data_IF_950945190954
#
_entry.id   IF_950945190954
#
_cell.length_a   1.000
_cell.length_b   1.000
_cell.length_c   1.000
_cell.angle_alpha   90.00
_cell.angle_beta   90.00
_cell.angle_gamma   90.00
#
_symmetry.space_group_name_H-M   'P 1'
#
loop_
_entity.id
_entity.type
_entity.pdbx_description
1 polymer ?
#
# COMPACT_ATOMS: atom_id res chain seq x y z
N UNK A 1 25.20 6.19 -5.70
CA UNK A 1 24.92 7.79 -4.75
C UNK A 1 24.19 7.31 -4.35
N UNK A 2 24.62 7.33 -2.99
CA UNK A 2 23.26 6.59 -1.47
C UNK A 2 21.97 7.83 -1.67
N UNK A 3 21.17 7.56 -1.71
CA UNK A 3 20.00 8.41 -1.94
C UNK A 3 19.40 8.69 -0.47
N UNK A 4 19.87 9.32 -0.55
CA UNK A 4 19.15 9.80 1.43
C UNK A 4 17.83 10.43 1.36
N UNK A 5 17.08 9.25 1.79
CA UNK A 5 15.43 10.01 1.71
C UNK A 5 15.75 10.34 2.87
N UNK A 6 15.09 11.83 2.65
CA UNK A 6 14.45 12.32 3.50
C UNK A 6 13.04 11.90 4.21
N UNK A 7 12.76 10.82 4.91
CA UNK A 7 11.67 11.10 5.93
C UNK A 7 10.64 11.84 6.01
N UNK A 8 10.50 13.07 5.72
CA UNK A 8 9.83 13.96 6.14
C UNK A 8 8.35 13.03 6.02
N UNK A 9 8.16 12.63 7.70
CA UNK A 9 7.50 11.66 7.93
C UNK A 9 6.02 12.10 7.19
N UNK A 10 5.52 12.25 6.22
CA UNK A 10 3.75 11.97 6.11
C UNK A 10 3.25 11.19 6.73
N UNK A 11 3.25 11.23 7.91
CA UNK A 11 2.63 10.47 8.97
C UNK A 11 0.79 9.78 8.27
N UNK A 12 0.45 10.23 8.08
CA UNK A 12 -1.02 10.21 7.39
C UNK A 12 -1.56 9.78 6.07
N UNK A 13 -0.76 9.41 5.07
CA UNK A 13 -0.89 9.15 3.52
C UNK A 13 -1.09 7.59 3.24
N UNK A 14 -0.50 7.08 4.14
CA UNK A 14 0.15 5.67 3.53
C UNK A 14 0.00 4.88 4.96
N UNK A 15 -1.46 3.53 4.93
CA UNK A 15 -2.22 3.52 6.14
C UNK A 15 -1.57 1.74 6.11
N UNK A 16 -1.83 0.78 7.05
CA UNK A 16 -2.34 -0.55 6.49
C UNK A 16 -2.77 -1.20 5.13
N UNK A 17 -3.79 -0.49 5.18
CA UNK A 17 -4.68 -0.76 3.93
C UNK A 17 -4.04 -0.63 2.30
N UNK A 18 -2.82 0.80 2.58
CA UNK A 18 -2.05 0.57 1.78
C UNK A 18 -0.63 -0.40 1.32
N UNK A 19 -0.10 -0.90 2.49
CA UNK A 19 1.01 -1.83 2.55
C UNK A 19 -0.33 -3.16 2.22
N UNK A 20 -1.40 -3.56 2.50
CA UNK A 20 -1.91 -4.53 2.21
C UNK A 20 -2.07 -4.59 0.96
N UNK A 21 -2.56 -3.65 0.02
CA UNK A 21 -3.06 -3.53 -1.57
C UNK A 21 -1.45 -3.54 -2.13
N UNK A 22 -0.54 -3.19 -1.94
CA UNK A 22 0.68 -3.07 -2.45
C UNK A 22 1.24 -4.67 -2.25
N UNK A 23 1.20 -5.47 -1.22
CA UNK A 23 1.37 -7.02 -1.16
C UNK A 23 0.61 -8.08 -2.03
N UNK A 24 -1.25 -7.55 -1.71
CA UNK A 24 -1.58 -8.43 -2.40
C UNK A 24 -1.81 -8.16 -3.59
N UNK A 25 -1.76 -7.09 -4.42
CA UNK A 25 -2.17 -6.83 -5.96
C UNK A 25 -3.44 -6.76 -6.20
N UNK A 26 -4.21 -6.45 -7.18
CA UNK A 26 -5.58 -6.99 -7.79
C UNK A 26 -5.81 -8.68 -7.79
N UNK A 27 -5.08 -9.39 -7.56
CA UNK A 27 -5.67 -10.92 -7.82
C UNK A 27 -5.24 -11.12 -6.36
N UNK A 28 -4.58 -10.45 -5.08
CA UNK A 28 -4.80 -10.88 -3.87
C UNK A 28 -6.01 -10.09 -3.26
N UNK A 29 -6.85 -9.30 -3.75
CA UNK A 29 -7.98 -9.60 -3.02
C UNK A 29 -9.38 -10.13 -2.82
N UNK A 30 -9.40 -10.98 -2.97
CA UNK A 30 -10.08 -11.91 -2.98
C UNK A 30 -9.96 -12.75 -1.58
N UNK A 31 -10.89 -12.64 -0.27
CA UNK A 31 -10.62 -13.06 0.71
C UNK A 31 -9.71 -14.84 0.83
N UNK A 32 -9.97 -15.44 0.21
CA UNK A 32 -8.89 -16.70 0.47
C UNK A 32 -7.67 -16.48 -0.02
N UNK A 33 -7.54 -16.16 -1.48
CA UNK A 33 -6.00 -15.57 -1.57
C UNK A 33 -5.29 -14.43 -1.20
N UNK A 34 -6.34 -13.40 -0.48
CA UNK A 34 -5.62 -12.53 0.25
C UNK A 34 -5.23 -13.27 1.46
N UNK A 35 -5.45 -14.21 2.09
CA UNK A 35 -4.98 -15.23 3.50
C UNK A 35 -3.92 -15.87 3.08
N UNK A 36 -3.73 -16.93 1.73
CA UNK A 36 -2.76 -17.38 1.19
C UNK A 36 -1.58 -16.87 0.43
N UNK A 37 -2.01 -15.36 -0.13
CA UNK A 37 -1.08 -14.60 -0.45
C UNK A 37 0.04 -14.22 0.96
N UNK A 38 -0.97 -13.71 1.96
CA UNK A 38 -0.46 -12.76 3.09
C UNK A 38 0.77 -13.97 3.93
N UNK A 39 0.14 -15.29 3.72
CA UNK A 39 0.96 -16.58 4.34
C UNK A 39 2.27 -16.51 4.02
N UNK A 40 1.94 -16.97 2.38
CA UNK A 40 3.14 -17.04 1.65
C UNK A 40 4.50 -15.83 1.61
N UNK A 41 3.49 -14.84 2.11
CA UNK A 41 4.74 -13.34 1.90
C UNK A 41 5.23 -13.27 3.11
N UNK A 42 4.90 -13.69 4.53
CA UNK A 42 4.81 -13.57 5.78
C UNK A 42 6.05 -14.88 6.39
N UNK A 43 5.37 -16.15 5.31
CA UNK A 43 6.60 -17.09 5.68
C UNK A 43 7.94 -17.11 4.15
N UNK A 44 8.20 -16.41 3.35
CA UNK A 44 9.45 -16.00 2.92
C UNK A 44 10.18 -14.78 3.54
N UNK A 45 9.30 -13.91 4.24
CA UNK A 45 9.98 -13.00 5.18
C UNK A 45 10.71 -13.90 6.55
N UNK A 46 10.04 -14.73 7.03
CA UNK A 46 10.16 -15.67 7.91
C UNK A 46 11.49 -16.25 7.87
N UNK A 47 11.44 -17.23 6.51
CA UNK A 47 12.37 -18.16 5.75
C UNK A 47 14.06 -17.28 5.70
N UNK A 48 13.75 -16.48 4.86
CA UNK A 48 14.98 -15.07 4.76
C UNK A 48 15.27 -14.78 6.33
N UNK A 49 14.74 -14.89 7.30
CA UNK A 49 15.54 -14.31 8.98
C UNK A 49 15.21 -12.92 8.92
N UNK A 50 14.12 -12.63 8.11
CA UNK A 50 13.73 -11.10 8.46
C UNK A 50 12.23 -10.91 9.60
N UNK A 51 12.71 -10.35 10.37
CA UNK A 51 11.72 -9.98 11.18
C UNK A 51 10.96 -8.69 10.95
N UNK A 52 9.68 -9.23 10.58
CA UNK A 52 8.82 -7.84 10.06
C UNK A 52 8.80 -6.79 11.18
N UNK A 53 8.76 -7.17 12.21
CA UNK A 53 8.89 -6.01 13.35
C UNK A 53 10.24 -4.86 12.95
N UNK A 54 11.12 -5.74 12.42
CA UNK A 54 12.42 -4.69 12.14
C UNK A 54 12.36 -3.62 10.94
N UNK A 55 11.16 -4.37 9.50
CA UNK A 55 10.93 -3.04 8.73
C UNK A 55 10.14 -2.34 9.44
N UNK A 56 8.42 -2.20 9.73
CA UNK A 56 7.18 -1.42 9.93
C UNK A 56 6.48 -2.31 10.14
N UNK A 57 5.92 -1.35 11.99
CA UNK A 57 4.74 -2.22 12.96
C UNK A 57 3.61 -2.70 11.74
N UNK A 58 3.20 -2.00 11.00
CA UNK A 58 2.02 -2.22 10.26
C UNK A 58 2.38 -4.15 9.81
N UNK A 59 3.32 -4.02 9.19
CA UNK A 59 4.20 -5.20 8.49
C UNK A 59 3.85 -6.92 9.48
N UNK A 60 4.09 -6.04 10.32
CA UNK A 60 3.99 -7.03 11.85
C UNK A 60 2.57 -7.45 12.17
N UNK A 61 1.76 -6.11 12.19
CA UNK A 61 0.52 -6.49 12.35
C UNK A 61 0.10 -7.42 10.99
N UNK A 62 -0.08 -7.10 9.91
CA UNK A 62 -0.13 -7.96 8.81
C UNK A 62 -0.19 -9.47 8.83
N UNK A 63 1.45 -9.70 9.29
CA UNK A 63 1.46 -11.14 9.34
C UNK A 63 1.12 -12.14 10.69
N UNK A 64 0.42 -11.12 11.24
CA UNK A 64 -0.28 -12.10 12.43
C UNK A 64 -1.50 -12.86 12.44
N UNK A 65 -1.20 -14.09 11.84
CA UNK A 65 -1.90 -15.34 11.90
C UNK A 65 -3.73 -14.87 12.13
N UNK A 66 -3.66 -14.73 13.64
CA UNK A 66 -4.62 -14.89 14.36
C UNK A 66 -5.56 -13.44 13.89
N UNK A 67 -5.24 -12.32 13.20
CA UNK A 67 -5.90 -11.00 12.42
C UNK A 67 -5.88 -11.19 11.05
N UNK A 68 -5.19 -12.26 10.11
CA UNK A 68 -5.21 -12.23 8.65
C UNK A 68 -6.75 -11.93 8.25
N UNK A 69 -7.85 -13.00 8.85
CA UNK A 69 -9.15 -12.90 8.76
C UNK A 69 -9.67 -11.53 8.25
N UNK A 70 -9.33 -10.49 9.53
CA UNK A 70 -9.88 -9.38 9.93
C UNK A 70 -9.23 -8.19 9.02
N UNK A 71 -7.37 -8.63 8.59
CA UNK A 71 -7.02 -8.02 7.66
C UNK A 71 -7.35 -7.84 6.05
N UNK A 72 -8.26 -8.91 5.66
CA UNK A 72 -8.05 -9.37 4.69
C UNK A 72 -9.74 -8.80 3.76
N UNK A 73 -10.50 -8.56 5.31
CA UNK A 73 -11.47 -7.64 5.18
C UNK A 73 -11.52 -6.51 4.42
N UNK A 74 -10.68 -5.57 4.58
CA UNK A 74 -10.21 -4.20 4.66
C UNK A 74 -10.07 -4.08 2.88
N UNK A 75 -10.45 -5.07 2.46
CA UNK A 75 -10.75 -4.72 0.53
C UNK A 75 -11.52 -3.73 0.22
N UNK A 76 -12.38 -3.55 1.25
CA UNK A 76 -13.59 -2.97 0.51
C UNK A 76 -12.90 -1.08 0.69
N UNK A 77 -12.57 -1.30 1.86
CA UNK A 77 -10.90 0.12 1.88
C UNK A 77 -10.55 0.21 1.00
N UNK A 78 -10.02 -0.77 0.81
CA UNK A 78 -8.90 -0.43 -0.22
C UNK A 78 -9.19 -0.04 -2.30
N UNK A 79 -10.31 -0.60 -2.11
CA UNK A 79 -11.16 0.08 -3.31
C UNK A 79 -11.88 0.64 -3.63
N UNK A 80 -12.41 1.09 -2.18
CA UNK A 80 -12.61 2.85 -1.60
C UNK A 80 -11.62 3.93 -1.63
N UNK A 81 -10.47 3.17 -1.58
CA UNK A 81 -9.24 4.13 -1.85
C UNK A 81 -8.75 4.55 -3.13
N UNK A 82 -8.48 3.12 -3.57
CA UNK A 82 -8.53 3.05 -5.37
C UNK A 82 -9.59 4.30 -5.94
N UNK A 83 -10.87 4.50 -5.66
CA UNK A 83 -11.82 4.90 -6.30
C UNK A 83 -11.43 6.28 -6.19
N UNK A 84 -11.48 6.59 -5.06
CA UNK A 84 -11.09 8.42 -4.77
C UNK A 84 -9.96 8.90 -5.25
N UNK A 85 -9.10 7.68 -4.90
CA UNK A 85 -7.42 8.50 -5.96
C UNK A 85 -7.82 8.42 -7.61
N UNK A 86 -8.28 7.59 -7.74
CA UNK A 86 -8.47 7.39 -9.44
C UNK A 86 -9.22 8.98 -10.04
N UNK A 87 -10.41 9.23 -8.28
CA UNK A 87 -11.38 10.47 -9.34
C UNK A 87 -10.72 11.89 -8.86
N UNK A 88 -9.50 11.66 -7.71
CA UNK A 88 -8.15 12.81 -7.86
C UNK A 88 -7.22 12.55 -8.91
N UNK A 89 -6.97 11.31 -9.44
CA UNK A 89 -6.10 11.72 -10.44
C UNK A 89 -6.35 12.33 -12.03
N UNK A 90 -7.99 11.45 -12.36
CA UNK A 90 -8.94 12.28 -12.68
C UNK A 90 -9.06 14.07 -13.04
N UNK A 91 -9.31 14.38 -11.97
CA UNK A 91 -8.87 15.85 -12.30
C UNK A 91 -7.56 16.66 -11.91
N UNK A 92 -6.44 16.07 -11.62
CA UNK A 92 -4.97 16.23 -11.92
C UNK A 92 -4.94 16.09 -13.58
N UNK A 93 -5.52 14.97 -14.23
CA UNK A 93 -5.35 15.29 -15.59
C UNK A 93 -6.23 15.78 -16.60
N UNK A 94 -7.16 16.64 -15.92
CA UNK A 94 -7.91 17.73 -16.64
C UNK A 94 -7.11 19.30 -16.24
N UNK A 95 -6.04 19.70 -15.30
CA UNK A 95 -5.08 20.76 -15.88
C UNK A 95 -4.65 20.69 -16.77
N UNK A 96 -4.45 21.79 -17.10
CA UNK A 96 -2.78 22.07 -18.22
C UNK A 96 -1.63 22.69 -17.71
N UNK A 97 -1.03 21.66 -18.48
CA UNK A 97 0.49 21.82 -18.42
C UNK A 97 0.63 22.71 -17.54
N UNK A 98 0.92 23.69 -17.84
CA UNK A 98 1.24 24.82 -17.36
C UNK A 98 0.48 25.12 -15.68
N UNK A 99 -0.13 24.64 -15.54
CA UNK A 99 -1.01 24.06 -14.14
C UNK A 99 -0.48 23.18 -13.41
N UNK A 100 0.22 22.28 -13.77
CA UNK A 100 0.76 21.27 -12.97
C UNK A 100 1.77 21.41 -12.08
N UNK A 101 1.90 21.11 -10.89
CA UNK A 101 2.89 21.42 -9.91
C UNK A 101 3.41 20.05 -9.79
N UNK A 102 5.23 19.82 -9.48
CA UNK A 102 5.61 19.47 -8.84
C UNK A 102 4.93 18.08 -7.78
N UNK A 103 3.99 18.79 -7.19
CA UNK A 103 3.39 18.29 -5.70
C UNK A 103 2.47 17.40 -6.38
N UNK A 104 2.10 17.99 -7.45
CA UNK A 104 1.06 16.91 -8.46
C UNK A 104 1.64 15.43 -8.64
N UNK A 105 2.66 15.67 -8.87
CA UNK A 105 3.23 14.79 -9.55
C UNK A 105 3.67 13.60 -8.49
N UNK A 106 4.73 14.35 -7.32
CA UNK A 106 5.14 13.30 -6.39
C UNK A 106 4.33 12.47 -4.93
N UNK A 107 2.94 13.69 -5.10
CA UNK A 107 1.79 13.04 -4.05
C UNK A 107 1.57 11.83 -4.64
N UNK A 108 0.82 11.74 -6.45
CA UNK A 108 0.07 10.91 -6.84
C UNK A 108 0.84 9.73 -7.09
N UNK A 109 2.07 9.48 -7.55
CA UNK A 109 3.21 8.88 -7.96
C UNK A 109 3.27 7.88 -6.68
N UNK A 110 3.50 8.58 -5.24
CA UNK A 110 3.13 7.72 -4.22
C UNK A 110 1.83 7.34 -3.66
N UNK A 111 0.71 7.36 -3.62
CA UNK A 111 -0.19 6.85 -3.93
C UNK A 111 -0.79 5.96 -4.83
N UNK A 112 -0.05 6.10 -6.01
CA UNK A 112 0.25 4.87 -7.60
C UNK A 112 1.02 3.67 -6.96
N UNK A 113 2.05 4.08 -6.49
CA UNK A 113 3.00 3.02 -5.52
C UNK A 113 2.21 1.58 -5.21
N UNK A 114 1.49 2.51 -3.98
CA UNK A 114 0.86 1.30 -3.16
C UNK A 114 -0.44 1.06 -3.72
N UNK A 115 -1.37 1.53 -4.32
CA UNK A 115 -2.23 1.03 -5.20
C UNK A 115 -2.14 0.58 -6.06
N UNK A 116 -1.25 0.87 -7.38
CA UNK A 116 -0.91 -0.09 -8.34
C UNK A 116 -1.20 -1.50 -8.24
N UNK A 117 -2.00 -2.53 -7.54
CA UNK A 117 -2.46 -3.53 -7.34
C UNK A 117 -3.18 -3.72 -8.70
#
# INVERSE_FOLDING_TARGET
>A
RAVKRRAAVQKDEIGEEHLLAFLLKKDGLEEQKCKEKLKEYCQGLNDAGIKTEQIDERLKNLCNDAKQGEKCKQKTKIEAKCNEFGTKLENVLKKEIKDLKNDDCEKNERQCLFLEG
#
